data_IF_530300492686
#
_entry.id   IF_530300492686
#
_cell.length_a   1.000
_cell.length_b   1.000
_cell.length_c   1.000
_cell.angle_alpha   90.00
_cell.angle_beta   90.00
_cell.angle_gamma   90.00
#
_symmetry.space_group_name_H-M   'P 1'
#
loop_
_entity.id
_entity.type
_entity.pdbx_description
1 polymer ?
#
# COMPACT_ATOMS: atom_id res chain seq x y z
N UNK A 1 23.28 -20.49 3.66
CA UNK A 1 22.64 -19.90 5.59
C UNK A 1 21.20 -20.62 5.51
N UNK A 2 21.16 -20.68 6.68
CA UNK A 2 20.01 -21.21 7.42
C UNK A 2 18.56 -20.23 7.28
N UNK A 3 17.52 -20.71 6.92
CA UNK A 3 16.49 -19.58 7.04
C UNK A 3 16.31 -19.10 8.06
N UNK A 4 16.37 -19.58 9.11
CA UNK A 4 16.30 -19.47 10.91
C UNK A 4 17.12 -18.15 11.04
N UNK A 5 18.56 -18.26 10.64
CA UNK A 5 19.61 -17.71 11.02
C UNK A 5 19.54 -16.01 9.91
N UNK A 6 18.53 -16.08 8.85
CA UNK A 6 18.50 -15.12 7.97
C UNK A 6 17.45 -14.16 8.88
N UNK A 7 16.49 -14.79 8.96
CA UNK A 7 15.58 -13.98 9.77
C UNK A 7 15.81 -13.18 11.18
N UNK A 8 16.81 -14.19 11.96
CA UNK A 8 17.24 -13.85 13.08
C UNK A 8 18.14 -12.58 13.21
N UNK A 9 18.85 -12.61 12.16
CA UNK A 9 19.47 -11.22 11.76
C UNK A 9 18.82 -10.22 11.24
N UNK A 10 17.59 -10.40 10.14
CA UNK A 10 17.05 -9.29 9.83
C UNK A 10 16.15 -9.17 11.01
N UNK A 11 15.44 -9.57 11.98
CA UNK A 11 14.87 -9.19 13.14
C UNK A 11 15.74 -8.59 13.82
N UNK A 12 17.36 -8.85 13.91
CA UNK A 12 18.06 -8.41 15.10
C UNK A 12 18.13 -6.31 14.31
N UNK A 13 18.84 -6.71 13.23
CA UNK A 13 18.58 -5.39 12.36
C UNK A 13 17.28 -4.04 12.60
N UNK A 14 15.83 -4.57 11.96
CA UNK A 14 14.75 -4.34 12.25
C UNK A 14 15.08 -3.63 13.90
N UNK A 15 15.06 -4.76 14.86
CA UNK A 15 15.05 -3.92 16.12
C UNK A 15 15.83 -2.75 16.44
N UNK A 16 17.07 -2.38 15.61
CA UNK A 16 17.74 -1.24 15.72
C UNK A 16 17.03 0.16 14.85
N UNK A 17 15.90 0.15 14.56
CA UNK A 17 14.86 0.81 14.69
C UNK A 17 13.52 1.02 15.21
N UNK A 18 13.54 0.21 16.26
CA UNK A 18 12.61 0.38 17.44
C UNK A 18 13.03 1.76 18.08
N UNK A 19 11.65 2.74 18.13
CA UNK A 19 11.85 3.69 18.87
C UNK A 19 11.17 3.73 20.47
N UNK A 20 10.24 2.52 20.99
CA UNK A 20 9.66 2.22 21.45
C UNK A 20 8.50 0.74 21.55
N UNK A 21 7.72 0.94 22.17
CA UNK A 21 6.65 -0.19 22.36
C UNK A 21 5.99 -0.24 21.07
N UNK A 22 5.93 -1.41 20.17
CA UNK A 22 5.58 -1.09 18.97
C UNK A 22 5.36 0.18 17.72
N UNK A 23 6.36 0.83 18.82
CA UNK A 23 7.26 1.73 17.59
C UNK A 23 8.20 1.81 16.74
N UNK A 24 8.40 1.81 15.39
CA UNK A 24 9.43 1.84 14.75
C UNK A 24 9.14 3.01 13.61
N UNK A 25 10.63 3.54 13.55
CA UNK A 25 11.08 4.62 12.93
C UNK A 25 11.39 3.95 11.54
N UNK A 26 11.94 4.84 10.51
CA UNK A 26 12.39 4.45 9.26
C UNK A 26 13.10 5.92 8.70
N UNK A 27 13.69 5.25 7.18
CA UNK A 27 14.23 6.02 6.07
C UNK A 27 13.10 6.12 5.17
N UNK A 28 12.32 6.99 5.00
CA UNK A 28 11.76 7.41 3.94
C UNK A 28 11.42 7.94 2.45
N UNK A 29 12.45 6.70 2.39
CA UNK A 29 13.06 7.42 1.03
C UNK A 29 11.89 7.08 -0.26
N UNK A 30 11.23 8.00 -1.21
CA UNK A 30 10.49 8.01 -2.35
C UNK A 30 11.71 6.96 -3.84
N UNK A 31 10.67 5.89 -3.99
CA UNK A 31 11.73 5.01 -5.18
C UNK A 31 11.86 5.79 -6.40
N UNK A 32 10.44 6.18 -6.82
CA UNK A 32 10.27 7.11 -8.17
C UNK A 32 9.90 8.26 -8.22
N UNK A 33 10.32 9.18 -6.88
CA UNK A 33 9.92 10.39 -7.34
C UNK A 33 11.36 11.24 -6.46
N UNK A 34 11.61 12.55 -7.32
CA UNK A 34 12.78 13.21 -6.50
C UNK A 34 12.47 13.94 -5.45
N UNK A 35 11.48 13.31 -4.61
CA UNK A 35 11.35 14.15 -3.04
C UNK A 35 12.20 13.66 -2.53
N UNK A 36 13.34 14.90 -1.99
CA UNK A 36 13.76 14.78 -0.91
C UNK A 36 13.49 15.47 0.82
N UNK A 37 12.42 15.75 0.98
CA UNK A 37 11.70 16.78 1.96
C UNK A 37 12.13 16.18 3.22
N UNK A 38 11.83 14.83 3.77
CA UNK A 38 12.04 13.96 4.70
C UNK A 38 13.88 14.08 5.12
N UNK A 39 14.70 13.84 4.08
CA UNK A 39 15.95 13.97 3.96
C UNK A 39 16.52 15.58 4.95
N UNK A 40 16.20 16.32 3.98
CA UNK A 40 16.37 18.25 4.62
C UNK A 40 15.39 18.28 5.92
N UNK A 41 14.47 17.16 6.28
CA UNK A 41 13.74 17.80 7.63
C UNK A 41 14.75 16.73 8.75
N UNK A 42 15.37 16.06 8.25
CA UNK A 42 16.02 14.65 8.79
C UNK A 42 14.78 13.63 9.42
N UNK A 43 13.94 13.64 9.19
CA UNK A 43 13.37 12.74 9.58
C UNK A 43 12.77 11.45 9.89
N UNK A 44 13.70 10.65 10.73
CA UNK A 44 13.19 9.35 10.93
C UNK A 44 12.29 8.74 11.67
N UNK A 45 11.44 9.14 12.20
CA UNK A 45 9.97 8.31 12.35
C UNK A 45 9.39 7.66 12.24
N UNK A 46 8.05 7.09 12.57
CA UNK A 46 7.11 6.53 11.94
C UNK A 46 6.41 6.89 10.89
N UNK A 47 6.34 6.45 9.91
CA UNK A 47 5.05 6.09 8.71
C UNK A 47 3.55 5.17 8.90
N UNK A 48 2.89 5.63 9.44
CA UNK A 48 1.63 4.65 9.49
C UNK A 48 1.59 3.28 8.05
N UNK A 49 1.65 3.87 7.21
CA UNK A 49 1.94 2.67 5.97
C UNK A 49 2.91 1.71 6.18
N UNK A 50 3.87 1.87 6.23
CA UNK A 50 5.19 0.78 6.61
C UNK A 50 4.72 0.12 7.65
N UNK A 51 4.25 0.47 8.41
CA UNK A 51 3.01 -0.70 9.07
C UNK A 51 2.55 -2.02 8.70
N UNK A 52 2.36 -1.78 7.36
CA UNK A 52 1.57 -3.43 5.98
C UNK A 52 2.26 -4.08 6.43
N UNK A 53 3.64 -3.92 5.77
CA UNK A 53 4.67 -4.53 5.88
C UNK A 53 5.34 -5.05 7.39
N UNK A 54 5.30 -4.21 8.84
CA UNK A 54 5.31 -4.90 9.67
C UNK A 54 4.68 -5.72 10.47
N UNK A 55 2.99 -5.37 10.32
CA UNK A 55 2.45 -6.43 11.14
C UNK A 55 2.61 -7.42 10.50
N UNK A 56 2.07 -7.49 9.07
CA UNK A 56 2.20 -8.71 8.19
C UNK A 56 3.22 -9.78 8.31
N UNK A 57 4.45 -8.89 8.23
CA UNK A 57 5.37 -9.87 8.57
C UNK A 57 5.67 -10.60 9.89
N UNK A 58 5.26 -9.68 10.85
CA UNK A 58 5.06 -10.81 12.27
C UNK A 58 4.24 -11.52 12.68
N UNK A 59 2.77 -11.21 11.65
CA UNK A 59 1.71 -11.89 11.89
C UNK A 59 2.26 -13.37 10.96
N UNK A 60 2.82 -13.30 10.03
CA UNK A 60 3.22 -14.15 9.33
C UNK A 60 4.36 -15.45 10.16
N UNK A 61 5.52 -14.50 10.57
CA UNK A 61 6.32 -15.19 12.31
C UNK A 61 5.48 -16.07 12.95
N UNK A 62 4.66 -15.32 13.38
CA UNK A 62 3.75 -15.74 14.19
C UNK A 62 2.83 -17.16 14.14
N UNK A 63 2.02 -17.38 12.74
CA UNK A 63 1.50 -18.22 12.04
C UNK A 63 1.94 -19.41 11.61
N UNK A 64 3.56 -19.06 11.51
CA UNK A 64 4.45 -20.19 11.15
C UNK A 64 5.39 -21.04 12.60
N UNK A 65 5.57 -20.28 13.60
CA UNK A 65 5.96 -20.60 14.57
C UNK A 65 5.32 -21.02 16.01
N UNK A 66 4.03 -20.51 16.11
CA UNK A 66 3.38 -20.23 17.35
C UNK A 66 3.92 -19.58 18.49
N UNK A 67 4.47 -18.65 18.08
CA UNK A 67 5.59 -17.54 19.61
C UNK A 67 4.58 -16.53 19.97
N UNK A 68 3.81 -16.56 20.68
CA UNK A 68 3.04 -15.35 21.32
C UNK A 68 3.74 -14.13 21.19
N UNK A 69 4.79 -13.81 21.33
CA UNK A 69 5.87 -12.85 21.13
C UNK A 69 5.49 -11.70 19.76
N UNK A 70 5.32 -12.49 18.57
CA UNK A 70 5.70 -11.71 17.04
C UNK A 70 3.87 -11.33 17.19
N UNK A 71 2.83 -11.94 17.91
CA UNK A 71 0.90 -11.88 17.95
C UNK A 71 1.37 -10.01 19.18
N UNK A 72 2.05 -10.22 19.91
CA UNK A 72 2.33 -9.21 21.07
C UNK A 72 2.91 -8.05 20.42
N UNK A 73 3.57 -8.23 19.50
CA UNK A 73 4.26 -7.02 18.73
C UNK A 73 3.32 -6.29 17.74
N UNK A 74 2.58 -7.21 16.95
CA UNK A 74 1.41 -6.45 16.41
C UNK A 74 0.46 -5.93 17.01
N UNK A 75 0.39 -6.37 17.85
CA UNK A 75 -0.79 -5.43 19.53
C UNK A 75 -0.17 -4.47 19.37
N UNK A 76 0.76 -4.28 20.14
CA UNK A 76 1.81 -3.35 20.37
C UNK A 76 2.01 -2.40 19.05
N UNK A 77 2.02 -2.61 18.08
CA UNK A 77 2.19 -2.17 16.86
C UNK A 77 0.98 -1.49 16.17
N UNK A 78 -0.04 -2.29 16.27
CA UNK A 78 -1.86 -1.33 15.88
C UNK A 78 -1.91 -0.66 17.01
N UNK A 79 -2.00 -0.60 18.52
CA UNK A 79 -2.17 0.22 19.61
C UNK A 79 -1.34 1.29 19.22
N UNK A 80 -0.08 1.58 18.85
CA UNK A 80 0.31 3.09 18.24
C UNK A 80 0.14 3.42 16.96
N UNK A 81 -0.61 3.01 16.24
CA UNK A 81 -1.35 3.50 14.93
C UNK A 81 -2.44 3.94 15.27
N UNK A 82 -3.65 3.47 15.97
CA UNK A 82 -4.42 3.89 16.81
C UNK A 82 -4.61 5.30 17.41
N UNK A 83 -3.31 4.93 18.33
CA UNK A 83 -2.75 6.49 18.97
C UNK A 83 -2.34 7.46 18.38
N UNK A 84 -1.96 7.48 16.83
CA UNK A 84 -2.30 8.71 15.71
C UNK A 84 -3.20 8.53 15.25
N UNK A 85 -4.28 8.26 14.82
CA UNK A 85 -5.71 8.68 14.64
C UNK A 85 -5.79 9.73 15.25
N UNK A 86 -6.65 10.85 14.53
CA UNK A 86 -7.09 12.27 15.02
C UNK A 86 -8.45 12.33 14.82
N UNK A 87 -9.31 13.14 15.64
CA UNK A 87 -11.04 13.19 15.79
C UNK A 87 -11.72 12.83 14.69
N UNK A 88 -11.02 13.24 13.26
CA UNK A 88 -11.36 13.59 12.07
C UNK A 88 -11.54 12.06 11.43
N UNK A 89 -10.65 10.73 11.66
CA UNK A 89 -10.42 9.92 11.19
C UNK A 89 -9.52 9.62 10.69
N UNK A 90 -8.38 10.87 10.57
CA UNK A 90 -7.54 10.21 9.46
C UNK A 90 -6.16 10.17 10.43
N UNK A 91 -5.28 9.17 9.79
CA UNK A 91 -3.75 9.00 10.40
C UNK A 91 -2.86 10.17 10.80
N UNK A 92 -2.40 10.80 11.54
CA UNK A 92 -1.22 11.73 11.64
C UNK A 92 -0.10 10.33 11.56
N UNK A 93 0.77 11.15 10.82
CA UNK A 93 1.75 10.25 9.93
C UNK A 93 1.88 9.59 8.61
N UNK A 94 0.68 10.13 7.95
CA UNK A 94 0.19 9.41 6.25
C UNK A 94 0.78 9.79 5.08
N UNK A 95 1.89 10.49 5.22
CA UNK A 95 2.43 11.34 3.60
C UNK A 95 3.96 10.82 3.83
N UNK A 96 4.35 9.63 4.04
CA UNK A 96 5.45 9.34 3.32
C UNK A 96 6.94 9.79 3.39
N UNK A 97 7.20 10.45 2.24
CA UNK A 97 8.19 11.22 1.53
C UNK A 97 8.14 12.82 2.07
N UNK A 98 6.82 13.39 2.49
CA UNK A 98 6.37 14.22 2.82
C UNK A 98 6.42 14.12 4.46
N UNK A 99 6.62 13.62 4.58
CA UNK A 99 6.74 13.80 6.98
C UNK A 99 7.81 14.26 7.37
N UNK A 100 7.24 15.14 8.72
CA UNK A 100 5.92 14.34 9.26
C UNK A 100 4.47 15.49 8.68
N UNK A 101 3.16 14.92 8.71
CA UNK A 101 2.20 15.20 7.81
C UNK A 101 0.87 14.18 7.83
N UNK A 102 0.09 14.33 7.18
CA UNK A 102 -1.43 13.83 6.85
C UNK A 102 -1.93 13.95 5.77
N UNK A 103 -2.95 13.05 5.47
CA UNK A 103 -4.28 12.52 4.48
C UNK A 103 -3.67 12.30 3.22
N UNK A 104 -2.89 11.44 3.26
CA UNK A 104 -2.29 10.94 2.11
C UNK A 104 -3.07 9.44 2.07
N UNK A 105 -3.66 9.53 0.71
CA UNK A 105 -4.94 8.45 0.43
C UNK A 105 -4.17 7.23 0.65
N UNK A 106 -2.98 6.18 -0.01
CA UNK A 106 -2.59 4.93 0.12
C UNK A 106 -1.95 4.95 1.13
N UNK A 107 -1.61 6.01 2.04
CA UNK A 107 -0.69 5.57 3.29
C UNK A 107 -1.56 5.39 4.85
N UNK A 108 -2.95 6.33 4.49
CA UNK A 108 -4.16 5.79 5.24
C UNK A 108 -4.88 4.37 4.80
N UNK A 109 -4.71 3.40 3.91
CA UNK A 109 -5.12 2.80 3.34
C UNK A 109 -4.92 1.50 3.92
N UNK A 110 -3.41 1.55 3.78
CA UNK A 110 -2.42 0.47 3.71
C UNK A 110 -2.06 0.76 5.62
N UNK A 111 -2.48 1.42 6.77
CA UNK A 111 -2.36 1.71 7.64
C UNK A 111 -3.83 1.00 8.24
N UNK A 112 -5.08 1.01 7.47
CA UNK A 112 -5.81 -0.09 7.66
C UNK A 112 -6.60 -1.23 7.58
N UNK A 113 -5.38 -1.86 6.57
CA UNK A 113 -5.05 -3.09 5.72
C UNK A 113 -4.02 -3.57 7.22
N UNK A 114 -2.99 -2.83 7.63
CA UNK A 114 -2.42 -3.46 8.64
C UNK A 114 -3.56 -3.90 9.96
N UNK A 115 -4.13 -2.68 10.50
CA UNK A 115 -5.15 -3.31 11.33
C UNK A 115 -6.04 -4.30 11.21
N UNK A 116 -6.46 -4.31 9.86
CA UNK A 116 -7.58 -5.14 9.44
C UNK A 116 -6.68 -7.06 9.68
N UNK A 117 -5.33 -6.82 9.20
CA UNK A 117 -4.79 -8.50 9.08
C UNK A 117 -4.65 -8.72 10.42
N UNK A 118 -4.26 -7.31 11.32
CA UNK A 118 -4.32 -8.38 12.83
C UNK A 118 -5.87 -8.54 13.01
N UNK A 119 -6.72 -8.01 12.78
CA UNK A 119 -8.27 -8.58 13.39
C UNK A 119 -8.61 -9.64 12.42
N UNK A 120 -8.10 -10.25 11.72
CA UNK A 120 -8.04 -11.99 11.12
C UNK A 120 -7.47 -12.72 11.97
N UNK A 121 -6.37 -12.71 12.67
CA UNK A 121 -5.46 -13.32 13.73
C UNK A 121 -6.06 -13.14 14.90
N UNK A 122 -6.82 -11.90 15.54
CA UNK A 122 -7.48 -11.76 17.04
C UNK A 122 -9.25 -12.47 16.88
N UNK A 123 -9.89 -12.95 16.05
CA UNK A 123 -10.78 -13.15 15.70
C UNK A 123 -10.93 -15.25 15.83
N UNK A 124 -9.40 -15.36 14.88
CA UNK A 124 -9.07 -16.20 15.23
C UNK A 124 -8.94 -17.05 16.99
N UNK A 125 -8.23 -16.10 17.76
CA UNK A 125 -7.38 -16.02 19.09
C UNK A 125 -8.63 -15.93 19.56
N UNK A 126 -10.09 -15.51 18.92
CA UNK A 126 -11.25 -15.61 20.49
C UNK A 126 -10.58 -13.93 20.97
N UNK A 127 -9.81 -12.86 20.37
CA UNK A 127 -9.66 -12.00 20.74
C UNK A 127 -10.19 -10.57 20.42
N UNK A 128 -11.04 -9.71 21.33
CA UNK A 128 -11.37 -8.55 20.77
C UNK A 128 -10.65 -7.66 20.24
N UNK A 129 -11.15 -7.62 18.38
CA UNK A 129 -10.86 -6.92 17.18
C UNK A 129 -11.41 -5.76 17.34
N UNK A 130 -12.59 -5.25 17.69
CA UNK A 130 -13.57 -4.50 17.90
C UNK A 130 -12.68 -2.82 18.16
N UNK A 131 -11.84 -2.58 19.18
CA UNK A 131 -10.99 -1.27 18.97
C UNK A 131 -10.30 -1.00 17.69
N UNK A 132 -10.12 -2.08 16.53
CA UNK A 132 -9.33 -1.65 15.45
C UNK A 132 -10.66 -1.77 14.72
N UNK A 133 -11.31 -2.40 14.72
CA UNK A 133 -12.18 -2.30 13.62
C UNK A 133 -13.03 -1.14 13.61
N UNK A 134 -13.32 -0.32 14.75
CA UNK A 134 -13.73 1.05 15.10
C UNK A 134 -12.84 2.03 14.48
N UNK A 135 -11.62 2.01 14.86
CA UNK A 135 -10.50 2.81 14.18
C UNK A 135 -10.47 2.82 12.49
N UNK A 136 -10.75 1.94 12.05
CA UNK A 136 -10.88 1.53 10.60
C UNK A 136 -11.76 1.80 10.47
N UNK A 137 -13.10 2.21 10.58
CA UNK A 137 -14.30 2.40 10.09
C UNK A 137 -14.34 3.67 10.88
N UNK A 138 -13.56 4.43 11.56
CA UNK A 138 -13.37 6.13 11.24
C UNK A 138 -12.92 6.20 10.49
N UNK A 139 -11.53 5.70 9.55
CA UNK A 139 -10.80 5.95 8.60
C UNK A 139 -11.40 6.27 7.15
N UNK A 140 -12.57 5.19 7.14
CA UNK A 140 -13.38 5.23 6.04
C UNK A 140 -14.52 6.38 5.71
N UNK A 141 -14.90 6.97 6.87
CA UNK A 141 -15.78 8.09 7.42
C UNK A 141 -14.99 8.75 6.73
N UNK A 142 -14.11 9.30 7.20
CA UNK A 142 -12.90 10.42 6.50
C UNK A 142 -12.42 9.96 5.28
N UNK A 143 -12.39 9.15 4.40
CA UNK A 143 -12.08 8.43 3.30
C UNK A 143 -13.60 9.10 2.29
N UNK A 144 -14.47 8.66 2.97
CA UNK A 144 -15.91 9.36 1.91
C UNK A 144 -16.17 10.62 2.27
N UNK A 145 -15.92 11.17 3.02
CA UNK A 145 -16.01 12.76 3.41
C UNK A 145 -14.49 13.55 3.07
N UNK A 146 -13.47 12.92 2.09
CA UNK A 146 -12.53 14.15 1.96
C UNK A 146 -12.06 13.57 0.98
N UNK A 147 -12.06 12.19 0.03
CA UNK A 147 -11.27 12.10 -0.77
C UNK A 147 -12.98 11.07 -1.89
N UNK A 148 -14.23 10.92 -1.72
CA UNK A 148 -14.98 9.87 -2.35
C UNK A 148 -15.24 11.49 -3.67
N UNK A 149 -15.20 10.53 -4.57
CA UNK A 149 -15.03 11.27 -6.14
C UNK A 149 -14.62 12.46 -5.85
N UNK A 150 -13.41 12.65 -5.53
CA UNK A 150 -12.98 14.54 -5.14
C UNK A 150 -11.72 13.78 -6.45
N UNK A 151 -11.11 13.14 -6.60
CA UNK A 151 -9.90 13.31 -7.66
C UNK A 151 -8.24 13.69 -6.63
N UNK A 152 -7.31 13.66 -7.59
CA UNK A 152 -6.22 14.09 -7.01
C UNK A 152 -6.06 15.96 -8.16
N UNK A 153 -5.44 16.58 -7.85
CA UNK A 153 -4.77 17.87 -8.60
C UNK A 153 -5.36 17.65 -9.81
N UNK A 154 -4.96 16.72 -10.55
CA UNK A 154 -5.13 16.78 -12.17
C UNK A 154 -6.74 16.32 -12.94
N UNK A 155 -7.46 15.20 -12.10
CA UNK A 155 -8.55 14.48 -12.04
C UNK A 155 -9.77 15.94 -11.47
N UNK A 156 -9.46 16.47 -10.48
CA UNK A 156 -10.42 17.08 -9.93
C UNK A 156 -11.79 17.33 -10.24
N UNK A 157 -12.70 16.31 -9.11
CA UNK A 157 -13.92 16.02 -9.31
C UNK A 157 -14.44 14.96 -10.52
N UNK A 158 -13.56 13.96 -10.66
CA UNK A 158 -13.80 12.67 -11.68
C UNK A 158 -15.68 12.13 -11.71
N UNK A 159 -15.97 12.22 -12.68
CA UNK A 159 -17.34 11.49 -12.69
C UNK A 159 -17.67 10.37 -12.50
N UNK A 160 -16.62 9.17 -12.36
CA UNK A 160 -16.32 7.54 -12.28
C UNK A 160 -15.90 7.53 -10.90
N UNK A 161 -16.38 6.67 -10.07
CA UNK A 161 -16.07 5.92 -8.85
C UNK A 161 -14.76 5.83 -8.36
N UNK A 162 -14.14 6.62 -7.74
CA UNK A 162 -13.52 7.03 -7.01
C UNK A 162 -12.44 7.53 -5.75
N UNK A 163 -11.37 7.19 -5.36
CA UNK A 163 -10.56 8.25 -4.37
C UNK A 163 -10.17 9.82 -4.70
N UNK A 164 -8.80 9.48 -4.78
CA UNK A 164 -7.80 10.58 -5.52
C UNK A 164 -7.64 9.95 -7.19
N UNK A 165 -8.17 8.51 -7.82
CA UNK A 165 -8.13 8.88 -9.33
C UNK A 165 -6.53 8.43 -9.20
N UNK A 166 -6.39 7.56 -8.28
CA UNK A 166 -4.60 6.59 -8.80
C UNK A 166 -4.82 5.35 -8.36
N UNK A 167 -4.57 4.70 -9.56
CA UNK A 167 -4.70 3.27 -9.28
C UNK A 167 -3.85 2.47 -8.40
N UNK A 168 -3.09 2.68 -7.73
CA UNK A 168 -2.07 2.05 -7.08
C UNK A 168 -2.67 2.29 -5.44
N UNK A 169 -3.02 3.82 -5.49
CA UNK A 169 -3.86 4.42 -4.15
C UNK A 169 -5.20 3.82 -3.93
N UNK A 170 -5.81 3.85 -4.91
CA UNK A 170 -7.72 3.50 -5.17
C UNK A 170 -7.55 2.07 -5.05
N UNK A 171 -6.75 1.18 -5.14
CA UNK A 171 -6.68 -0.45 -5.40
C UNK A 171 -6.74 -0.46 -3.80
N UNK A 172 -5.58 0.45 -3.52
CA UNK A 172 -5.31 -0.16 -1.55
C UNK A 172 -6.65 0.17 -0.66
N UNK A 173 -7.36 1.19 -1.06
CA UNK A 173 -8.63 1.85 -0.25
C UNK A 173 -9.51 -0.07 -0.89
N UNK A 174 -9.62 -0.06 -1.79
CA UNK A 174 -10.57 -1.38 -2.46
C UNK A 174 -10.11 -1.90 -1.25
N UNK A 175 -8.84 -2.69 -1.47
CA UNK A 175 -8.33 -4.31 -0.44
C UNK A 175 -8.57 -3.70 0.72
N UNK A 176 -8.70 -2.92 1.21
CA UNK A 176 -9.04 -2.23 3.10
C UNK A 176 -10.52 -2.31 2.86
N UNK A 177 -11.39 -1.97 2.36
CA UNK A 177 -13.10 -2.37 2.53
C UNK A 177 -13.37 -3.67 2.23
N UNK A 178 -12.69 -4.48 1.45
CA UNK A 178 -13.14 -5.84 0.89
C UNK A 178 -12.68 -6.51 2.25
N UNK A 179 -11.41 -6.39 3.34
CA UNK A 179 -10.91 -6.96 4.54
C UNK A 179 -11.84 -6.31 5.74
N UNK A 180 -12.42 -5.27 6.08
CA UNK A 180 -13.63 -4.98 6.54
C UNK A 180 -14.87 -5.50 6.12
N UNK A 181 -14.94 -5.45 4.76
CA UNK A 181 -16.39 -6.29 4.41
C UNK A 181 -16.45 -7.52 4.90
N UNK A 182 -15.49 -8.68 5.28
CA UNK A 182 -15.39 -9.74 5.39
C UNK A 182 -15.36 -10.11 6.78
N UNK A 183 -14.68 -9.44 8.08
CA UNK A 183 -14.68 -9.06 9.25
C UNK A 183 -16.39 -8.20 9.56
N UNK A 184 -16.50 -7.46 8.79
CA UNK A 184 -17.78 -6.57 9.94
C UNK A 184 -18.57 -6.28 9.31
N UNK A 185 -18.51 -5.75 7.80
CA UNK A 185 -19.99 -5.31 7.19
C UNK A 185 -19.35 -5.11 5.78
N UNK A 186 -20.50 -6.21 4.93
CA UNK A 186 -20.06 -6.33 3.49
C UNK A 186 -20.48 -5.26 2.62
N UNK A 187 -21.43 -4.17 2.98
CA UNK A 187 -21.52 -2.74 2.93
C UNK A 187 -20.64 -2.04 1.96
N UNK A 188 -19.17 -1.81 2.62
CA UNK A 188 -17.92 -0.87 2.13
C UNK A 188 -17.86 -1.72 1.02
N UNK A 189 -17.23 -3.11 0.76
CA UNK A 189 -17.38 -3.85 -0.55
C UNK A 189 -18.30 -3.64 -1.71
N UNK A 190 -19.62 -3.68 -1.28
CA UNK A 190 -20.39 -3.87 -2.20
C UNK A 190 -20.53 -2.67 -2.60
N UNK A 191 -20.82 -1.54 -2.05
CA UNK A 191 -20.88 -0.31 -2.18
C UNK A 191 -20.05 0.73 -3.23
N UNK A 192 -19.09 0.38 -2.47
CA UNK A 192 -17.41 1.38 -2.62
C UNK A 192 -16.29 0.34 -3.66
N UNK A 193 -15.86 -0.36 -2.39
CA UNK A 193 -14.54 -0.83 -2.94
C UNK A 193 -14.66 -1.65 -3.91
N UNK A 194 -15.81 -2.85 -4.37
CA UNK A 194 -15.51 -3.08 -5.89
C UNK A 194 -16.10 -2.47 -6.94
N UNK A 195 -17.28 -1.32 -6.70
CA UNK A 195 -17.42 -0.55 -7.94
C UNK A 195 -15.87 0.46 -8.52
N UNK A 196 -15.28 0.92 -7.22
CA UNK A 196 -13.87 1.08 -8.05
C UNK A 196 -13.02 0.24 -8.68
N UNK A 197 -12.81 -1.05 -7.80
CA UNK A 197 -12.01 -1.83 -8.61
C UNK A 197 -12.57 -2.66 -9.81
N UNK A 198 -13.26 -2.63 -9.83
CA UNK A 198 -14.23 -3.14 -10.91
C UNK A 198 -14.13 -2.00 -12.39
N UNK A 199 -13.74 -0.78 -12.06
CA UNK A 199 -13.74 0.11 -13.14
C UNK A 199 -12.50 0.51 -13.35
N UNK A 200 -11.40 0.54 -12.58
CA UNK A 200 -9.74 0.22 -12.92
C UNK A 200 -9.86 -0.91 -13.58
N UNK A 201 -9.96 -1.99 -13.61
CA UNK A 201 -10.32 -3.24 -14.35
C UNK A 201 -10.31 -3.15 -15.71
N UNK A 202 -11.60 -2.43 -15.68
CA UNK A 202 -11.86 -2.30 -17.07
C UNK A 202 -11.56 -1.02 -18.15
N UNK A 203 -11.16 -0.35 -17.45
CA UNK A 203 -10.97 1.11 -17.85
C UNK A 203 -9.57 1.70 -18.19
N UNK A 204 -8.70 1.02 -16.80
CA UNK A 204 -7.41 1.76 -16.69
C UNK A 204 -6.27 0.70 -16.57
N UNK A 205 -6.33 -0.39 -16.75
CA UNK A 205 -5.92 -1.66 -17.05
C UNK A 205 -5.60 -1.82 -18.51
N UNK A 206 -4.38 -1.91 -19.26
CA UNK A 206 -3.81 -2.03 -20.07
C UNK A 206 -3.35 -3.25 -20.58
N UNK A 207 -4.48 -4.79 -21.31
CA UNK A 207 -3.68 -5.86 -21.36
C UNK A 207 -2.74 -6.20 -22.11
N UNK A 208 -2.62 -5.27 -22.93
CA UNK A 208 -1.62 -5.94 -24.01
C UNK A 208 -0.25 -5.32 -23.25
N UNK A 209 -0.23 -4.69 -22.50
CA UNK A 209 0.97 -4.39 -21.86
C UNK A 209 1.01 -4.67 -20.60
N UNK A 210 0.16 -5.31 -19.84
CA UNK A 210 0.29 -5.83 -18.90
C UNK A 210 0.62 -4.71 -17.46
N UNK A 211 0.37 -3.74 -17.60
CA UNK A 211 -0.03 -2.14 -16.73
C UNK A 211 -1.23 -1.39 -16.70
N UNK A 212 -1.07 -0.62 -15.64
CA UNK A 212 -2.34 0.57 -15.27
C UNK A 212 -1.95 2.17 -15.96
N UNK A 213 -2.95 2.42 -16.54
CA UNK A 213 -2.77 3.76 -16.61
C UNK A 213 -2.73 4.28 -14.85
N UNK A 214 -2.10 5.21 -14.66
CA UNK A 214 -1.85 6.22 -13.65
C UNK A 214 -3.31 6.90 -12.83
N UNK A 215 -3.10 7.67 -13.61
CA UNK A 215 -4.62 8.54 -13.51
C UNK A 215 -3.95 10.17 -12.74
N UNK A 216 -2.41 9.99 -12.95
CA UNK A 216 -2.03 11.83 -12.24
C UNK A 216 -1.71 12.58 -13.61
N UNK A 217 -2.03 11.62 -14.91
CA UNK A 217 -1.69 12.80 -16.65
C UNK A 217 -2.04 11.86 -17.07
N UNK A 218 -2.37 12.63 -18.49
CA UNK A 218 -2.89 11.53 -19.87
C UNK A 218 -1.59 10.82 -20.21
N UNK A 219 -2.29 9.55 -20.78
CA UNK A 219 -0.97 8.68 -20.92
C UNK A 219 -0.45 8.00 -20.34
N UNK A 220 -0.48 7.90 -18.90
CA UNK A 220 0.83 8.25 -18.26
C UNK A 220 0.55 6.72 -17.14
N UNK A 221 1.31 5.74 -17.62
CA UNK A 221 1.17 4.55 -17.02
C UNK A 221 1.62 4.62 -15.95
N UNK A 222 1.49 3.63 -14.64
CA UNK A 222 1.68 3.10 -13.24
C UNK A 222 3.49 3.08 -13.30
N UNK A 223 4.47 3.61 -12.42
CA UNK A 223 6.06 3.37 -12.71
C UNK A 223 5.74 1.79 -12.04
N UNK A 224 6.55 0.92 -13.08
CA UNK A 224 6.90 -0.49 -12.55
C UNK A 224 6.60 -0.86 -10.95
N UNK A 225 7.51 -0.07 -10.21
CA UNK A 225 7.52 -0.18 -8.60
C UNK A 225 6.00 -0.24 -8.10
N UNK A 226 5.23 0.52 -8.48
CA UNK A 226 3.83 0.73 -8.28
C UNK A 226 2.93 -0.45 -8.65
N UNK A 227 3.28 -1.04 -10.01
CA UNK A 227 2.44 -1.73 -10.80
C UNK A 227 3.09 -3.40 -9.95
N UNK A 228 3.99 -3.32 -9.14
CA UNK A 228 4.30 -4.50 -7.71
C UNK A 228 3.06 -4.52 -6.62
N UNK A 229 3.31 -3.47 -5.93
CA UNK A 229 2.18 -3.28 -5.20
C UNK A 229 0.86 -3.32 -5.81
N UNK A 230 0.47 -2.92 -6.75
CA UNK A 230 -0.98 -3.68 -7.51
C UNK A 230 -0.94 -4.73 -8.05
N UNK A 231 0.02 -5.95 -7.93
CA UNK A 231 -0.13 -7.09 -7.97
C UNK A 231 -0.32 -7.43 -6.79
N UNK A 232 0.60 -6.93 -5.58
CA UNK A 232 -0.10 -7.32 -4.34
C UNK A 232 -1.21 -7.00 -3.82
N UNK A 233 -2.18 -5.67 -3.87
CA UNK A 233 -3.16 -5.86 -3.97
C UNK A 233 -4.12 -6.76 -4.36
N UNK A 234 -3.65 -7.10 -6.09
CA UNK A 234 -4.91 -8.08 -6.60
C UNK A 234 -4.66 -9.20 -6.10
N UNK A 235 -3.69 -9.67 -5.80
CA UNK A 235 -3.22 -10.92 -5.66
C UNK A 235 -4.53 -11.19 -3.86
N UNK A 236 -4.14 -10.19 -2.94
CA UNK A 236 -5.37 -10.43 -1.54
C UNK A 236 -6.54 -10.25 -2.19
N UNK A 237 -6.93 -9.15 -3.08
CA UNK A 237 -8.71 -9.19 -3.61
C UNK A 237 -8.82 -10.55 -4.04
N UNK A 238 -8.16 -11.12 -5.32
CA UNK A 238 -8.23 -12.63 -5.34
C UNK A 238 -8.34 -14.08 -4.04
N UNK A 239 -7.52 -13.61 -3.42
CA UNK A 239 -7.72 -14.79 -2.64
C UNK A 239 -9.16 -14.55 -1.22
N UNK A 240 -9.70 -13.49 -1.68
CA UNK A 240 -11.33 -13.08 -0.58
C UNK A 240 -12.55 -13.13 -1.74
N UNK A 241 -12.78 -13.18 -2.74
CA UNK A 241 -13.04 -12.90 -3.25
C UNK A 241 -13.09 -13.99 -4.74
N UNK A 242 -12.33 -15.08 -4.41
CA UNK A 242 -12.20 -15.51 -5.77
C UNK A 242 -12.16 -15.28 -7.09
N UNK A 243 -11.94 -13.88 -7.59
CA UNK A 243 -12.58 -13.69 -8.85
C UNK A 243 -11.33 -13.62 -9.51
N UNK A 244 -11.17 -14.37 -10.73
CA UNK A 244 -10.65 -14.91 -11.38
C UNK A 244 -9.54 -13.29 -12.26
N UNK A 245 -10.65 -12.91 -12.33
CA UNK A 245 -10.33 -11.47 -13.53
C UNK A 245 -8.97 -11.02 -12.57
N UNK A 246 -9.05 -10.91 -11.13
CA UNK A 246 -7.62 -10.13 -10.20
C UNK A 246 -6.78 -11.12 -10.42
N UNK A 247 -6.74 -12.16 -10.59
CA UNK A 247 -5.88 -13.28 -10.06
C UNK A 247 -5.06 -12.92 -12.21
N UNK A 248 -5.73 -13.23 -13.38
CA UNK A 248 -5.56 -12.56 -14.16
C UNK A 248 -5.09 -11.52 -14.47
N UNK A 249 -5.34 -10.48 -14.34
CA UNK A 249 -4.95 -8.94 -14.39
C UNK A 249 -2.98 -9.14 -13.44
N UNK A 250 -3.17 -9.72 -12.47
CA UNK A 250 -2.22 -10.13 -11.37
C UNK A 250 -0.91 -10.47 -12.16
N UNK A 251 -1.28 -11.62 -12.86
CA UNK A 251 -0.35 -12.35 -13.75
C UNK A 251 0.24 -11.56 -15.01
N UNK A 252 -0.85 -11.14 -15.46
CA UNK A 252 -0.33 -10.28 -16.72
C UNK A 252 0.86 -8.75 -16.18
N UNK A 253 0.55 -8.09 -14.97
CA UNK A 253 1.44 -7.26 -14.43
C UNK A 253 2.89 -8.11 -13.84
N UNK A 254 2.43 -8.91 -13.25
CA UNK A 254 4.22 -9.76 -13.22
C UNK A 254 4.68 -9.99 -14.29
N UNK A 255 4.51 -10.73 -15.61
CA UNK A 255 4.48 -10.42 -16.77
C UNK A 255 5.43 -9.31 -17.16
N UNK A 256 4.44 -8.41 -17.22
CA UNK A 256 5.29 -7.18 -17.38
C UNK A 256 6.68 -6.78 -16.52
N UNK A 257 6.35 -6.69 -15.31
CA UNK A 257 7.39 -6.53 -14.58
C UNK A 257 8.66 -7.52 -14.80
N UNK A 258 8.39 -9.00 -14.70
CA UNK A 258 9.40 -9.61 -15.75
C UNK A 258 10.21 -9.65 -16.90
N UNK A 259 9.41 -8.53 -18.01
CA UNK A 259 10.03 -8.20 -19.00
C UNK A 259 10.94 -6.93 -18.84
N UNK A 260 10.23 -6.43 -17.86
CA UNK A 260 10.77 -5.34 -17.51
C UNK A 260 12.43 -4.97 -16.99
N UNK A 261 12.71 -6.68 -16.11
CA UNK A 261 13.52 -6.61 -15.16
C UNK A 261 14.90 -7.08 -16.06
N UNK A 262 15.98 -6.06 -15.25
CA UNK A 262 17.33 -6.82 -15.93
C UNK A 262 18.54 -6.58 -14.13
N UNK A 263 19.53 -7.23 -14.89
CA UNK A 263 20.76 -7.26 -14.06
C UNK A 263 21.35 -6.37 -13.73
N UNK A 264 21.28 -4.63 -12.71
CA UNK A 264 22.46 -4.42 -13.06
C UNK A 264 23.93 -4.74 -13.40
N UNK A 265 25.20 -3.55 -12.87
CA UNK A 265 26.65 -4.26 -13.50
C UNK A 265 26.98 -4.79 -11.62
N UNK A 266 26.20 -4.62 -10.49
CA UNK A 266 26.32 -4.79 -9.70
C UNK A 266 25.91 -6.58 -9.30
N UNK A 267 25.62 -6.97 -10.40
CA UNK A 267 24.68 -8.57 -10.45
C UNK A 267 23.24 -8.08 -9.80
N UNK A 268 22.66 -7.08 -9.06
CA UNK A 268 21.32 -7.25 -8.74
C UNK A 268 20.07 -7.07 -9.72
N UNK A 269 18.85 -7.77 -9.09
CA UNK A 269 17.83 -7.91 -10.15
C UNK A 269 17.74 -6.62 -9.84
N UNK A 270 16.82 -6.11 -11.45
CA UNK A 270 15.89 -4.31 -11.15
C UNK A 270 15.11 -4.47 -11.93
N UNK A 271 13.81 -3.79 -11.35
CA UNK A 271 12.66 -4.02 -11.61
C UNK A 271 12.11 -2.79 -11.99
N UNK A 272 12.89 -1.51 -12.64
CA UNK A 272 12.23 -0.19 -12.67
C UNK A 272 11.91 0.31 -14.19
N UNK A 273 11.99 -0.82 -15.24
CA UNK A 273 12.01 0.23 -16.65
C UNK A 273 10.60 -0.14 -16.67
N UNK A 274 10.14 1.28 -17.37
CA UNK A 274 8.65 1.55 -17.74
C UNK A 274 8.71 1.37 -19.26
N UNK A 275 7.16 1.36 -19.58
CA UNK A 275 6.65 0.97 -20.83
C UNK A 275 6.61 2.31 -21.31
N UNK A 276 7.21 2.69 -22.16
CA UNK A 276 6.82 4.21 -23.32
C UNK A 276 5.72 3.64 -24.50
N UNK A 277 4.31 4.56 -24.03
CA UNK A 277 2.75 4.16 -24.44
C UNK A 277 3.15 4.22 -25.76
N UNK A 278 3.90 5.23 -26.26
CA UNK A 278 3.84 5.88 -27.51
C UNK A 278 4.71 4.78 -28.37
N UNK A 279 5.83 4.01 -28.39
CA UNK A 279 6.00 2.99 -28.83
C UNK A 279 5.83 1.80 -28.64
N UNK A 280 5.22 1.22 -27.30
CA UNK A 280 5.20 0.20 -26.86
C UNK A 280 6.88 -0.80 -26.42
N UNK A 281 7.83 0.55 -26.41
CA UNK A 281 9.21 -0.38 -26.06
C UNK A 281 9.18 -0.23 -24.32
N UNK A 282 10.20 -0.62 -24.02
CA UNK A 282 10.34 -0.69 -22.42
C UNK A 282 11.49 0.07 -22.33
N UNK A 283 11.51 1.25 -22.17
CA UNK A 283 12.47 1.92 -21.40
C UNK A 283 13.65 1.69 -21.17
N UNK A 284 15.51 1.98 -21.60
CA UNK A 284 15.77 1.15 -20.65
C UNK A 284 16.12 2.21 -19.22
N UNK A 285 15.56 2.73 -18.51
CA UNK A 285 15.99 4.12 -17.53
C UNK A 285 15.26 3.12 -16.36
N UNK A 286 16.10 3.78 -14.96
CA UNK A 286 15.60 3.42 -13.82
C UNK A 286 14.18 4.50 -13.71
N UNK A 287 13.35 4.02 -13.24
CA UNK A 287 11.53 4.47 -13.09
C UNK A 287 11.88 5.73 -12.22
N UNK A 288 12.48 6.84 -12.52
CA UNK A 288 12.73 8.15 -11.89
C UNK A 288 11.88 9.03 -12.57
N UNK A 289 10.71 9.17 -12.10
CA UNK A 289 9.93 10.30 -12.28
C UNK A 289 10.33 11.47 -11.87
N UNK A 290 10.26 12.60 -12.55
CA UNK A 290 10.37 13.75 -12.53
C UNK A 290 9.20 14.37 -13.15
N UNK A 291 8.64 14.93 -12.24
CA UNK A 291 7.36 15.98 -12.19
C UNK A 291 8.05 17.40 -12.89
N UNK A 292 8.20 17.15 -14.08
CA UNK A 292 8.50 18.91 -14.35
C UNK A 292 10.20 19.27 -13.72
N UNK A 293 10.31 20.28 -14.32
CA UNK A 293 11.73 21.02 -13.46
C UNK A 293 11.16 21.34 -12.18
N UNK A 294 11.99 20.89 -11.15
CA UNK A 294 12.56 21.33 -9.57
C UNK A 294 12.97 23.05 -9.99
N UNK A 295 12.00 23.68 -9.19
CA UNK A 295 12.46 25.18 -9.25
C UNK A 295 11.26 25.80 -9.84
N UNK A 296 10.35 26.48 -9.50
CA UNK A 296 10.15 27.80 -9.62
C UNK A 296 10.16 28.56 -7.98
#
# INVERSE_FOLDING_TARGET
>A
MDVGQSLSQYLGWLSTWRQGEGIYGGLHIHPCWRVSSVLERRYQGPTVSEYCGLIRGFLNLYEKTGEDRFLRECILMADFLRSLQDSDGCFEHSVYEFEPGKGGCIHNALADVSLLSLCFVLAEEELDSEPYLETVRRNFDWFMKSWWKRGNSWLKNPSFPCWCGVTNQDLAVCWAMLLYAELKDSRYWENYGRLVADWYLENYYLPEYGCFYRGDAEDFPEPAAYTGLIVYELLNMYQFTKDSLYLKTALGCLDYLKRGAWRDNYGFLRIHHNIDLETGVLEEKPSLITQGPLIS
#
